data_IF_863383910147
#
_entry.id   IF_863383910147
#
_cell.length_a   1.000
_cell.length_b   1.000
_cell.length_c   1.000
_cell.angle_alpha   90.00
_cell.angle_beta   90.00
_cell.angle_gamma   90.00
#
_symmetry.space_group_name_H-M   'P 1'
#
loop_
_entity.id
_entity.type
_entity.pdbx_description
1 polymer ?
#
# COMPACT_ATOMS: atom_id res chain seq x y z
N UNK A 1 -20.95 14.89 -7.01
CA UNK A 1 -19.68 14.47 -6.19
C UNK A 1 -19.92 12.95 -5.92
N UNK A 2 -19.45 11.92 -6.18
CA UNK A 2 -19.45 10.65 -5.91
C UNK A 2 -19.93 10.52 -4.10
N UNK A 3 -21.16 9.66 -4.43
CA UNK A 3 -21.55 9.33 -2.97
C UNK A 3 -20.46 8.72 -1.68
N UNK A 4 -20.65 8.74 -1.00
CA UNK A 4 -19.13 8.54 0.35
C UNK A 4 -18.89 6.99 0.06
N UNK A 5 -20.39 6.32 0.27
CA UNK A 5 -20.01 4.73 -0.17
C UNK A 5 -19.79 4.17 -1.25
N UNK A 6 -19.86 5.10 -2.37
CA UNK A 6 -18.88 4.60 -3.56
C UNK A 6 -17.64 4.68 -3.37
N UNK A 7 -17.40 5.97 -3.06
CA UNK A 7 -15.70 6.29 -2.79
C UNK A 7 -15.08 5.14 -1.70
N UNK A 8 -15.46 4.61 -0.82
CA UNK A 8 -15.36 3.25 0.18
C UNK A 8 -15.13 2.05 -0.47
N UNK A 9 -16.38 1.82 -1.20
CA UNK A 9 -16.30 0.74 -2.48
C UNK A 9 -15.49 0.34 -3.13
N UNK A 10 -14.93 1.50 -3.74
CA UNK A 10 -13.71 2.10 -5.02
C UNK A 10 -12.09 1.73 -4.68
N UNK A 11 -11.83 2.47 -3.13
CA UNK A 11 -11.05 2.06 -2.16
C UNK A 11 -11.14 0.46 -1.65
N UNK A 12 -11.88 0.41 -1.32
CA UNK A 12 -12.20 -1.56 -0.87
C UNK A 12 -11.53 -2.45 -2.18
N UNK A 13 -12.12 -1.79 -2.83
CA UNK A 13 -11.60 -2.87 -4.66
C UNK A 13 -10.21 -2.39 -4.55
N UNK A 14 -9.10 -1.35 -4.32
CA UNK A 14 -7.85 -1.19 -4.47
C UNK A 14 -7.04 -1.80 -3.45
N UNK A 15 -7.46 -1.99 -2.64
CA UNK A 15 -6.77 -3.08 -1.02
C UNK A 15 -7.14 -4.46 -1.66
N UNK A 16 -8.29 -4.90 -2.25
CA UNK A 16 -7.95 -5.99 -2.55
C UNK A 16 -7.40 -6.54 -3.47
N UNK A 17 -6.87 -5.56 -4.74
CA UNK A 17 -6.47 -5.89 -5.68
C UNK A 17 -4.64 -5.97 -4.97
N UNK A 18 -4.45 -4.79 -4.49
CA UNK A 18 -3.02 -5.41 -3.90
C UNK A 18 -2.99 -6.05 -2.89
N UNK A 19 -3.91 -6.75 -2.14
CA UNK A 19 -3.55 -8.24 -1.44
C UNK A 19 -3.88 -9.23 -2.30
N UNK A 20 -4.53 -9.05 -3.40
CA UNK A 20 -4.61 -10.25 -4.19
C UNK A 20 -3.24 -10.59 -4.88
N UNK A 21 -2.69 -9.11 -5.40
CA UNK A 21 -1.82 -9.17 -6.12
C UNK A 21 -0.14 -9.97 -5.02
N UNK A 22 -0.55 -9.16 -4.18
CA UNK A 22 0.67 -10.01 -2.89
C UNK A 22 0.59 -11.28 -2.37
N UNK A 23 -0.36 -11.72 -2.86
CA UNK A 23 -0.73 -12.97 -2.22
C UNK A 23 -0.66 -13.85 -3.76
N UNK A 24 -0.68 -13.80 -4.53
CA UNK A 24 -0.37 -14.45 -5.88
C UNK A 24 1.39 -14.57 -5.76
N UNK A 25 2.23 -13.53 -5.16
CA UNK A 25 3.73 -13.74 -5.17
C UNK A 25 4.11 -14.59 -4.34
N UNK A 26 3.02 -14.36 -2.84
CA UNK A 26 3.58 -15.54 -2.03
C UNK A 26 3.08 -16.98 -1.66
N UNK A 27 1.70 -17.44 -2.30
CA UNK A 27 1.16 -18.31 -1.93
C UNK A 27 1.31 -19.31 -2.84
N UNK A 28 1.55 -18.47 -4.63
CA UNK A 28 1.77 -19.64 -5.34
C UNK A 28 3.32 -20.25 -5.69
N UNK A 29 3.32 -21.67 -6.39
CA UNK A 29 4.60 -21.89 -6.36
C UNK A 29 5.30 -21.72 -7.24
N UNK A 30 4.61 -21.34 -8.26
CA UNK A 30 4.85 -20.91 -9.66
C UNK A 30 4.25 -19.52 -10.11
N UNK A 31 5.01 -18.56 -9.56
CA UNK A 31 4.27 -17.03 -9.73
C UNK A 31 4.71 -16.69 -10.93
N UNK A 32 3.78 -15.87 -11.75
CA UNK A 32 3.61 -15.29 -13.01
C UNK A 32 5.37 -14.74 -13.22
N UNK A 33 6.01 -14.98 -14.22
CA UNK A 33 6.96 -14.60 -14.37
C UNK A 33 6.63 -13.24 -15.66
N UNK A 34 7.80 -12.60 -16.08
CA UNK A 34 8.41 -11.47 -16.82
C UNK A 34 7.37 -10.88 -17.12
N UNK A 35 6.84 -10.58 -18.16
CA UNK A 35 5.49 -9.19 -18.02
C UNK A 35 4.12 -9.39 -17.36
N UNK A 36 3.88 -10.30 -17.25
CA UNK A 36 2.53 -10.81 -16.07
C UNK A 36 2.89 -10.20 -15.09
N UNK A 37 4.28 -10.58 -14.38
CA UNK A 37 4.60 -10.55 -12.95
C UNK A 37 4.16 -8.51 -13.02
N UNK A 38 5.23 -7.79 -13.61
CA UNK A 38 5.01 -6.41 -13.79
C UNK A 38 4.07 -6.12 -13.58
N UNK A 39 3.09 -6.56 -14.71
CA UNK A 39 1.71 -5.89 -14.88
C UNK A 39 1.17 -5.47 -13.46
N UNK A 40 0.86 -7.61 -12.70
CA UNK A 40 0.57 -7.34 -11.52
C UNK A 40 0.77 -7.10 -10.74
N UNK A 41 1.98 -6.53 -10.45
CA UNK A 41 2.86 -5.98 -9.37
C UNK A 41 2.36 -4.21 -9.51
N UNK A 42 2.41 -3.92 -10.43
CA UNK A 42 2.33 -2.22 -10.96
C UNK A 42 0.66 -1.79 -10.63
N UNK A 43 0.00 -2.48 -10.63
CA UNK A 43 -1.85 -3.10 -10.90
C UNK A 43 -2.18 -3.15 -9.34
N UNK A 44 -1.48 -3.92 -8.72
CA UNK A 44 -1.80 -4.03 -7.46
C UNK A 44 -0.86 -2.66 -6.20
N UNK A 45 -0.28 -2.09 -6.35
CA UNK A 45 0.40 -0.93 -6.39
C UNK A 45 -0.42 0.30 -6.55
N UNK A 46 -1.16 0.29 -7.73
CA UNK A 46 -1.69 1.71 -8.37
C UNK A 46 -2.54 1.72 -7.16
N UNK A 47 -3.96 0.39 -7.30
CA UNK A 47 -4.47 0.01 -6.49
C UNK A 47 -4.57 0.54 -4.83
N UNK A 48 -3.40 0.26 -4.69
CA UNK A 48 -3.01 0.89 -2.88
C UNK A 48 -2.95 2.15 -3.43
N UNK A 49 -2.50 2.83 -3.91
CA UNK A 49 -1.89 4.24 -4.13
C UNK A 49 -3.67 4.95 -4.22
N UNK A 50 -4.12 4.33 -4.99
CA UNK A 50 -5.52 5.11 -5.56
C UNK A 50 -6.50 4.70 -3.98
N UNK A 51 -6.42 3.95 -3.29
CA UNK A 51 -7.62 3.94 -2.57
C UNK A 51 -6.46 4.25 -1.16
N UNK A 52 -5.68 4.72 -0.71
CA UNK A 52 -4.92 5.80 0.29
C UNK A 52 -5.75 7.29 -0.86
N UNK A 53 -5.64 7.72 -2.01
CA UNK A 53 -5.80 9.01 -2.00
C UNK A 53 -7.40 9.10 -1.85
N UNK A 54 -8.08 8.05 -2.23
CA UNK A 54 -9.58 8.14 -1.83
C UNK A 54 -10.08 8.35 -0.37
N UNK A 55 -9.56 7.40 0.21
CA UNK A 55 -9.84 7.34 1.67
C UNK A 55 -9.21 8.69 2.65
N UNK A 56 -7.91 8.66 1.95
CA UNK A 56 -7.08 9.76 2.93
C UNK A 56 -7.94 11.45 2.43
N UNK A 57 -8.13 11.58 1.22
CA UNK A 57 -8.19 13.02 0.80
C UNK A 57 -7.33 13.69 0.31
N UNK A 58 -5.74 13.20 1.08
CA UNK A 58 -4.84 13.86 0.69
C UNK A 58 -3.65 13.32 -0.12
N UNK A 59 -2.88 13.80 -0.32
CA UNK A 59 -1.61 13.71 -1.06
C UNK A 59 -0.34 12.80 -0.12
N UNK A 60 -0.25 12.44 1.24
CA UNK A 60 0.58 12.12 2.20
C UNK A 60 0.43 10.99 1.95
N UNK A 61 -0.58 10.28 2.03
CA UNK A 61 -0.55 8.60 2.29
C UNK A 61 -0.44 7.90 0.94
N UNK A 62 -1.07 8.42 -0.17
CA UNK A 62 0.04 8.00 -1.63
C UNK A 62 1.43 8.43 -1.82
N UNK A 63 1.84 9.50 -1.02
CA UNK A 63 3.24 9.50 -1.34
C UNK A 63 3.91 8.94 -0.53
N UNK A 64 3.29 8.34 0.96
CA UNK A 64 4.05 7.24 1.97
C UNK A 64 4.07 5.61 1.11
N UNK A 65 2.96 5.57 0.44
CA UNK A 65 2.63 4.44 -0.57
C UNK A 65 3.67 3.68 -1.26
N UNK A 66 4.24 5.18 -2.44
CA UNK A 66 5.40 4.79 -3.25
C UNK A 66 6.55 5.02 -2.43
N UNK A 67 6.63 5.91 -1.39
CA UNK A 67 7.80 5.85 -0.85
C UNK A 67 7.99 4.14 -0.23
N UNK A 68 6.94 3.95 0.29
CA UNK A 68 7.44 2.20 0.88
C UNK A 68 7.81 1.30 -0.46
N UNK A 69 7.21 1.50 -1.61
CA UNK A 69 7.53 0.44 -2.48
C UNK A 69 8.74 0.86 -3.14
N UNK A 70 9.52 2.24 -3.69
CA UNK A 70 10.45 2.86 -3.94
C UNK A 70 11.33 1.82 -2.74
N UNK A 71 11.17 1.58 -1.04
CA UNK A 71 12.49 0.99 0.02
C UNK A 71 12.63 -0.46 -0.67
N UNK A 72 11.24 -1.04 -0.89
CA UNK A 72 11.62 -2.28 -1.11
C UNK A 72 11.87 -2.68 -2.23
N UNK A 73 12.10 -1.73 -3.39
CA UNK A 73 12.82 -2.30 -4.42
C UNK A 73 14.50 -2.23 -4.79
N UNK A 74 14.75 -0.42 -3.72
CA UNK A 74 15.75 -0.58 -4.06
C UNK A 74 16.71 -1.13 -2.87
N UNK A 75 15.29 -1.38 -1.75
CA UNK A 75 16.14 -2.52 -0.33
C UNK A 75 16.53 -3.70 -0.96
N UNK A 76 15.58 -4.16 -1.86
CA UNK A 76 16.25 -5.97 -2.36
C UNK A 76 17.42 -5.99 -3.03
N UNK A 77 17.64 -4.98 -4.22
CA UNK A 77 18.52 -4.81 -4.55
C UNK A 77 20.23 -4.53 -4.26
N UNK A 78 20.02 -3.57 -3.48
CA UNK A 78 21.19 -2.90 -2.95
C UNK A 78 21.60 -4.53 -1.50
N UNK A 79 20.43 -4.35 -1.10
CA UNK A 79 20.96 -5.72 -0.20
C UNK A 79 21.21 -6.80 -0.85
N UNK A 80 20.96 -6.85 -1.78
CA UNK A 80 21.20 -8.47 -2.61
C UNK A 80 23.08 -8.33 -3.12
N UNK A 81 23.14 -7.17 -3.33
CA UNK A 81 24.23 -6.61 -3.75
C UNK A 81 25.67 -6.69 -2.43
N UNK A 82 24.81 -6.26 -1.53
CA UNK A 82 25.91 -5.91 -0.32
C UNK A 82 26.47 -7.77 -0.01
N UNK A 83 24.78 -8.38 -0.03
CA UNK A 83 25.30 -10.11 0.44
C UNK A 83 26.23 -10.53 -0.67
N UNK A 84 26.39 -10.47 -1.63
CA UNK A 84 27.18 -11.09 -2.84
C UNK A 84 28.72 -10.56 -2.57
N UNK A 85 28.71 -9.52 -1.63
CA UNK A 85 30.27 -8.99 -1.88
C UNK A 85 31.05 -10.23 -0.55
N UNK A 86 30.47 -10.80 0.12
CA UNK A 86 31.10 -11.47 0.44
C UNK A 86 32.31 -11.69 1.72
N UNK A 87 32.58 -10.19 2.22
CA UNK A 87 33.47 -10.45 3.36
C UNK A 87 32.66 -9.94 5.00
N UNK A 88 32.83 -10.83 5.86
CA UNK A 88 32.09 -10.32 7.04
C UNK A 88 31.80 -9.10 7.94
N UNK A 89 33.18 -8.06 7.16
CA UNK A 89 32.13 -6.56 7.13
C UNK A 89 30.98 -6.43 6.52
N UNK A 90 30.84 -6.69 5.37
CA UNK A 90 30.13 -6.45 4.38
C UNK A 90 28.63 -7.56 4.86
N UNK A 91 28.38 -8.48 5.76
CA UNK A 91 27.72 -9.24 5.93
C UNK A 91 26.77 -8.13 6.73
N UNK A 92 27.78 -7.95 8.06
CA UNK A 92 27.20 -6.92 9.35
C UNK A 92 26.70 -5.68 8.46
N UNK A 93 27.65 -4.40 7.52
CA UNK A 93 26.63 -4.03 7.18
C UNK A 93 25.87 -3.95 6.52
N UNK A 94 25.39 -4.96 5.20
CA UNK A 94 24.19 -5.76 4.84
C UNK A 94 23.00 -6.12 5.56
N UNK A 95 23.19 -6.59 6.61
CA UNK A 95 22.29 -6.94 7.78
C UNK A 95 21.69 -5.58 8.49
N UNK A 96 22.39 -4.79 8.92
CA UNK A 96 21.60 -3.61 9.60
C UNK A 96 21.23 -2.39 8.74
N UNK A 97 21.63 -2.34 7.29
CA UNK A 97 21.41 -1.98 6.44
C UNK A 97 19.76 -2.30 5.97
N UNK A 98 19.42 -3.52 5.55
CA UNK A 98 18.11 -4.13 5.55
C UNK A 98 17.25 -4.24 6.94
N UNK A 99 17.56 -4.38 7.97
CA UNK A 99 17.03 -3.88 9.33
C UNK A 99 16.17 -2.62 9.21
N UNK A 100 17.07 -1.43 9.03
CA UNK A 100 16.96 -0.49 9.01
C UNK A 100 16.05 0.22 8.08
N UNK A 101 15.82 -1.09 6.52
CA UNK A 101 15.02 -0.18 5.65
C UNK A 101 14.00 -1.09 5.95
N UNK A 102 13.94 -2.64 6.23
CA UNK A 102 12.71 -2.73 7.49
C UNK A 102 11.75 -2.23 8.25
N UNK A 103 12.65 -1.58 9.08
CA UNK A 103 12.22 -0.73 10.03
C UNK A 103 11.63 0.67 9.48
N UNK A 104 11.89 1.28 8.99
CA UNK A 104 11.34 2.26 8.11
C UNK A 104 10.47 1.96 6.91
N UNK A 105 10.45 0.81 6.52
CA UNK A 105 9.04 0.81 5.65
C UNK A 105 8.19 -0.15 6.42
N UNK A 106 8.50 -0.59 7.53
CA UNK A 106 7.26 -1.19 8.52
C UNK A 106 6.48 0.27 9.11
N UNK A 107 7.05 1.30 9.07
CA UNK A 107 6.71 2.97 9.93
C UNK A 107 5.94 3.71 8.87
N UNK A 108 6.42 3.71 7.45
CA UNK A 108 6.01 3.91 6.54
C UNK A 108 4.26 3.54 6.64
N UNK A 109 3.99 2.20 6.92
CA UNK A 109 3.15 1.27 6.55
C UNK A 109 1.76 1.62 7.57
N UNK A 110 2.88 1.93 8.96
CA UNK A 110 2.06 1.88 10.43
C UNK A 110 0.99 3.34 10.30
N UNK A 111 1.89 4.08 9.99
CA UNK A 111 1.44 5.51 9.04
C UNK A 111 0.01 5.46 8.37
N UNK A 112 0.41 4.76 7.00
CA UNK A 112 -0.65 4.71 5.91
C UNK A 112 -2.15 4.14 6.86
N UNK A 113 -1.42 3.17 7.36
CA UNK A 113 -2.50 2.51 7.86
C UNK A 113 -3.48 3.57 9.02
N UNK A 114 -2.91 4.12 9.64
CA UNK A 114 -3.42 5.06 10.61
C UNK A 114 -4.79 5.90 10.31
N UNK A 115 -3.62 6.71 8.94
CA UNK A 115 -4.50 7.48 8.04
C UNK A 115 -5.42 7.18 7.36
N UNK A 116 -5.63 5.87 6.66
CA UNK A 116 -6.35 5.05 6.16
C UNK A 116 -7.27 5.09 6.86
N UNK A 117 -7.48 4.61 8.52
CA UNK A 117 -8.41 4.10 9.59
C UNK A 117 -9.16 5.14 9.72
N UNK A 118 -8.57 6.57 9.49
CA UNK A 118 -9.21 7.98 10.07
C UNK A 118 -9.78 8.44 8.89
N UNK A 119 -9.29 8.13 7.95
CA UNK A 119 -10.02 8.51 6.74
C UNK A 119 -11.35 7.66 6.38
N UNK A 120 -11.21 6.14 6.49
CA UNK A 120 -12.35 5.61 6.65
C UNK A 120 -13.49 6.04 7.34
N UNK A 121 -12.91 5.99 8.54
CA UNK A 121 -14.10 6.53 9.62
C UNK A 121 -14.59 7.44 9.38
N UNK A 122 -13.96 8.62 8.48
CA UNK A 122 -14.63 10.17 8.81
C UNK A 122 -16.06 9.84 7.24
N UNK A 123 -15.51 9.01 6.65
CA UNK A 123 -16.29 8.89 5.15
C UNK A 123 -17.39 8.33 5.59
N UNK A 124 -17.51 7.12 6.45
CA UNK A 124 -18.31 6.67 7.18
C UNK A 124 -19.40 7.31 8.21
N UNK A 125 -18.81 8.14 8.88
CA UNK A 125 -19.87 9.41 10.04
C UNK A 125 -20.04 10.41 8.36
N UNK A 126 -19.50 10.74 7.45
CA UNK A 126 -20.71 11.41 6.30
C UNK A 126 -21.63 10.90 5.76
N UNK A 127 -21.74 9.15 5.46
CA UNK A 127 -22.33 8.14 4.62
C UNK A 127 -23.74 8.42 5.89
N UNK A 128 -23.21 7.91 7.02
CA UNK A 128 -24.69 7.78 8.50
C UNK A 128 -24.95 9.20 8.64
N UNK A 129 -24.46 10.26 8.40
CA UNK A 129 -25.48 11.69 9.01
C UNK A 129 -26.34 11.79 7.15
N UNK A 130 -25.68 11.87 6.33
CA UNK A 130 -26.63 11.26 5.15
C UNK A 130 -27.71 10.69 4.71
N UNK A 131 -27.85 9.65 5.48
CA UNK A 131 -28.69 8.47 5.91
C UNK A 131 -30.09 9.14 6.75
N UNK A 132 -29.72 10.17 7.08
CA UNK A 132 -30.69 10.29 8.98
C UNK A 132 -31.40 11.74 8.36
N UNK A 133 -31.04 12.26 7.04
CA UNK A 133 -31.85 13.38 6.14
C UNK A 133 -32.88 13.13 5.78
N UNK A 134 -34.32 13.27 6.24
CA UNK A 134 -35.35 12.30 5.92
C UNK A 134 -35.69 13.12 4.70
N UNK A 135 -36.48 12.63 3.44
CA UNK A 135 -36.71 13.20 2.11
C UNK A 135 -37.91 14.18 2.64
N UNK A 136 -37.66 15.24 2.44
CA UNK A 136 -38.92 15.90 2.58
C UNK A 136 -39.70 15.51 1.71
N UNK A 137 -40.57 14.74 0.84
CA UNK A 137 -41.32 15.29 -0.14
C UNK A 137 -42.19 16.31 -0.39
N UNK A 138 -41.83 17.02 -1.18
CA UNK A 138 -42.70 18.42 -1.36
C UNK A 138 -43.89 18.06 -2.74
#
# INVERSE_FOLDING_TARGET
MSRPATRLASAVLGIALFVASFAVFRLFENPPEGAGALVLEVAGWLGMFIAARIITGGWLAPCLVVSAWMLLFVGNEMGARLLRRGHDRGLQLGFNYVMALITLETGAWLLVAVMMLDGAAKLWREDSKRSQIPIVDD
#
